data_IF_252580931835
#
_entry.id   IF_252580931835
#
_cell.length_a   1.000
_cell.length_b   1.000
_cell.length_c   1.000
_cell.angle_alpha   90.00
_cell.angle_beta   90.00
_cell.angle_gamma   90.00
#
_symmetry.space_group_name_H-M   'P 1'
#
loop_
_entity.id
_entity.type
_entity.pdbx_description
1 polymer ?
#
# COMPACT_ATOMS: atom_id res chain seq x y z
N UNK A 1 0.00 -82.16 -21.51
CA UNK A 1 -1.08 -81.49 -21.37
C UNK A 1 -1.00 -81.54 -19.54
N UNK A 2 0.09 -80.42 -18.92
CA UNK A 2 -0.58 -80.27 -17.44
C UNK A 2 0.26 -79.10 -17.14
N UNK A 3 -0.44 -77.66 -17.21
CA UNK A 3 -0.05 -76.55 -16.68
C UNK A 3 -1.69 -75.84 -16.29
N UNK A 4 -2.55 -75.89 -15.98
CA UNK A 4 -4.33 -75.31 -15.78
C UNK A 4 -4.52 -74.75 -14.53
N UNK A 5 -4.02 -76.17 -13.81
CA UNK A 5 -5.12 -76.02 -12.44
C UNK A 5 -3.97 -75.63 -11.07
N UNK A 6 -2.89 -74.86 -11.24
CA UNK A 6 -3.06 -74.15 -10.31
C UNK A 6 -2.13 -73.04 -10.35
N UNK A 7 -3.72 -72.05 -11.05
CA UNK A 7 -3.58 -70.61 -11.13
C UNK A 7 -4.82 -70.03 -10.25
N UNK A 8 -5.86 -70.53 -10.37
CA UNK A 8 -6.77 -70.50 -9.88
C UNK A 8 -6.70 -70.56 -8.17
N UNK A 9 -6.41 -71.60 -7.42
CA UNK A 9 -5.99 -71.63 -6.17
C UNK A 9 -5.20 -70.76 -5.25
N UNK A 10 -4.14 -70.24 -6.41
CA UNK A 10 -3.71 -68.63 -5.81
C UNK A 10 -3.75 -67.36 -6.21
N UNK A 11 -5.19 -67.12 -6.84
CA UNK A 11 -6.18 -65.98 -6.93
C UNK A 11 -7.46 -66.04 -5.25
N UNK A 12 -7.77 -67.07 -5.16
CA UNK A 12 -8.91 -67.18 -4.18
C UNK A 12 -7.87 -67.23 -2.81
N UNK A 13 -6.77 -67.85 -2.69
CA UNK A 13 -6.29 -67.20 -1.31
C UNK A 13 -5.79 -65.45 -1.08
N UNK A 14 -5.45 -65.11 -2.26
CA UNK A 14 -5.26 -63.73 -2.34
C UNK A 14 -6.31 -63.19 -2.24
N UNK A 15 -7.47 -63.32 -2.57
CA UNK A 15 -8.94 -62.86 -2.14
C UNK A 15 -9.56 -62.79 -1.29
N UNK A 16 -9.10 -64.13 -0.46
CA UNK A 16 -9.81 -64.44 1.16
C UNK A 16 -8.96 -63.59 2.04
N UNK A 17 -7.93 -63.00 1.64
CA UNK A 17 -7.55 -62.22 2.78
C UNK A 17 -7.70 -60.46 2.91
N UNK A 18 -8.04 -60.27 1.86
CA UNK A 18 -8.72 -59.04 1.71
C UNK A 18 -10.09 -58.18 2.57
N UNK A 19 -10.63 -59.88 2.67
CA UNK A 19 -12.32 -59.39 2.98
C UNK A 19 -12.10 -59.63 4.78
N UNK A 20 -10.99 -59.56 5.64
CA UNK A 20 -10.69 -59.55 6.90
C UNK A 20 -10.85 -58.06 7.91
N UNK A 21 -12.36 -58.26 7.51
CA UNK A 21 -13.26 -57.65 8.93
C UNK A 21 -12.21 -56.39 9.55
N UNK A 22 -11.84 -54.83 8.94
CA UNK A 22 -11.36 -54.55 9.60
C UNK A 22 -12.02 -53.62 10.87
N UNK A 23 -11.08 -54.37 11.87
CA UNK A 23 -11.64 -53.90 13.17
C UNK A 23 -12.23 -52.56 13.49
N UNK A 24 -13.48 -52.07 13.85
CA UNK A 24 -14.11 -50.45 13.90
C UNK A 24 -12.77 -50.19 14.80
N UNK A 25 -12.34 -50.11 15.62
CA UNK A 25 -11.17 -49.29 15.98
C UNK A 25 -10.01 -49.11 15.28
N UNK A 26 -9.83 -50.05 14.11
CA UNK A 26 -8.60 -49.34 13.52
C UNK A 26 -8.94 -48.52 12.27
N UNK A 27 -10.68 -48.51 11.86
CA UNK A 27 -11.24 -47.46 10.83
C UNK A 27 -11.19 -46.53 11.16
N UNK A 28 -11.69 -46.10 12.65
CA UNK A 28 -11.89 -44.76 13.51
C UNK A 28 -10.17 -44.19 13.82
N UNK A 29 -9.35 -44.77 13.85
CA UNK A 29 -8.18 -44.82 14.19
C UNK A 29 -7.48 -43.58 12.95
N UNK A 30 -8.01 -44.42 11.52
CA UNK A 30 -7.47 -43.99 10.38
C UNK A 30 -8.65 -42.62 9.96
N UNK A 31 -9.75 -42.44 10.26
CA UNK A 31 -10.41 -41.21 10.21
C UNK A 31 -9.63 -40.50 10.86
N UNK A 32 -9.45 -40.47 12.28
CA UNK A 32 -9.03 -39.51 13.42
C UNK A 32 -7.85 -38.94 12.42
N UNK A 33 -7.13 -39.53 11.87
CA UNK A 33 -5.30 -38.90 11.20
C UNK A 33 -5.40 -38.15 9.94
N UNK A 34 -7.03 -39.25 9.38
CA UNK A 34 -6.64 -38.59 8.10
C UNK A 34 -7.51 -37.25 7.95
N UNK A 35 -8.78 -36.79 9.79
CA UNK A 35 -9.36 -35.70 10.11
C UNK A 35 -8.11 -34.62 10.99
N UNK A 36 -7.12 -35.00 11.62
CA UNK A 36 -6.24 -34.50 11.94
C UNK A 36 -5.15 -33.93 10.73
N UNK A 37 -4.70 -34.35 9.80
CA UNK A 37 -4.44 -34.04 8.49
C UNK A 37 -5.30 -32.64 7.72
N UNK A 38 -6.21 -32.83 7.36
CA UNK A 38 -7.08 -32.40 7.00
C UNK A 38 -7.10 -30.86 7.47
N UNK A 39 -7.73 -30.84 9.07
CA UNK A 39 -7.36 -29.87 10.19
C UNK A 39 -6.13 -28.99 9.78
N UNK A 40 -5.23 -29.33 9.79
CA UNK A 40 -3.68 -28.77 9.71
C UNK A 40 -3.42 -27.69 8.18
N UNK A 41 -3.97 -28.79 7.56
CA UNK A 41 -3.82 -28.19 5.67
C UNK A 41 -4.72 -27.09 5.93
N UNK A 42 -5.87 -27.33 6.30
CA UNK A 42 -7.24 -25.99 6.36
C UNK A 42 -6.40 -24.86 6.92
N UNK A 43 -5.42 -24.85 8.39
CA UNK A 43 -4.85 -24.04 9.19
C UNK A 43 -3.93 -23.41 8.17
N UNK A 44 -2.61 -24.04 7.65
CA UNK A 44 -1.83 -23.60 7.09
C UNK A 44 -2.40 -22.94 5.73
N UNK A 45 -3.48 -23.03 5.19
CA UNK A 45 -4.35 -22.58 3.96
C UNK A 45 -4.63 -21.22 4.46
N UNK A 46 -5.46 -21.21 5.15
CA UNK A 46 -5.76 -19.85 6.05
C UNK A 46 -4.98 -19.00 6.43
N UNK A 47 -3.71 -19.16 7.30
CA UNK A 47 -2.99 -18.54 8.14
C UNK A 47 -1.27 -17.76 7.33
N UNK A 48 -1.41 -18.75 6.30
CA UNK A 48 -0.13 -18.70 5.71
C UNK A 48 -0.50 -18.14 3.66
N UNK A 49 -1.02 -19.28 3.14
CA UNK A 49 -1.14 -19.22 1.82
C UNK A 49 -1.89 -17.76 1.58
N UNK A 50 -3.68 -17.70 2.07
CA UNK A 50 -4.08 -16.93 1.74
C UNK A 50 -3.89 -15.79 1.89
N UNK A 51 -3.68 -15.38 2.84
CA UNK A 51 -2.66 -14.27 3.25
C UNK A 51 -1.71 -13.16 2.16
N UNK A 52 -0.70 -14.37 2.14
CA UNK A 52 0.35 -13.98 1.40
C UNK A 52 0.05 -13.52 -0.47
N UNK A 53 -1.02 -14.40 -0.63
CA UNK A 53 -1.58 -14.00 -2.43
C UNK A 53 -2.43 -12.63 -2.41
N UNK A 54 -3.12 -12.56 -1.30
CA UNK A 54 -3.47 -11.54 -0.95
C UNK A 54 -2.61 -10.28 -1.02
N UNK A 55 -1.54 -10.53 -0.08
CA UNK A 55 -0.58 -9.18 -0.34
C UNK A 55 0.07 -9.33 -1.32
N UNK A 56 0.54 -10.02 -2.36
CA UNK A 56 1.17 -9.95 -3.11
C UNK A 56 0.71 -9.23 -4.47
N UNK A 57 -1.21 -9.86 -4.44
CA UNK A 57 -2.29 -9.03 -5.14
C UNK A 57 -2.33 -7.76 -4.77
N UNK A 58 -2.32 -7.27 -3.95
CA UNK A 58 -2.39 -5.80 -3.61
C UNK A 58 -1.48 -4.89 -3.86
N UNK A 59 0.06 -4.89 -3.43
CA UNK A 59 1.40 -4.80 -3.40
C UNK A 59 1.18 -4.74 -5.40
N UNK A 60 1.07 -5.71 -6.22
CA UNK A 60 0.64 -5.79 -7.63
C UNK A 60 -0.18 -4.11 -7.99
N UNK A 61 -1.25 -4.41 -7.36
CA UNK A 61 -2.42 -3.30 -7.21
C UNK A 61 -1.73 -1.83 -7.14
N UNK A 62 -1.08 -1.76 -6.05
CA UNK A 62 -0.20 0.03 -5.61
C UNK A 62 0.92 0.23 -7.08
N UNK A 63 1.27 -0.94 -7.17
CA UNK A 63 2.44 -0.96 -8.82
C UNK A 63 1.81 -0.92 -10.03
N UNK A 64 0.30 -0.54 -10.18
CA UNK A 64 -0.34 0.02 -11.06
C UNK A 64 -0.88 1.60 -10.89
N UNK A 65 -1.00 1.92 -9.14
CA UNK A 65 -2.01 3.03 -9.03
C UNK A 65 -3.17 2.61 -8.76
N UNK A 66 -3.77 1.46 -8.49
CA UNK A 66 -4.95 1.08 -7.71
C UNK A 66 -5.10 1.30 -6.58
N UNK A 67 -4.77 2.23 -6.03
CA UNK A 67 -4.86 2.27 -4.49
C UNK A 67 -6.02 1.99 -3.33
N UNK A 68 -7.39 2.20 -4.22
CA UNK A 68 -8.29 1.75 -3.32
C UNK A 68 -8.95 0.07 -3.26
N UNK A 69 -8.66 -0.03 -4.37
CA UNK A 69 -8.45 -1.76 -4.67
C UNK A 69 -7.16 -2.48 -3.55
N UNK A 70 -6.48 -1.79 -3.73
CA UNK A 70 -5.19 -2.22 -2.89
C UNK A 70 -5.38 -2.50 -1.42
N UNK A 71 -5.85 -1.20 -0.96
CA UNK A 71 -6.34 -1.50 0.28
C UNK A 71 -7.69 -2.44 0.68
N UNK A 72 -8.48 -2.11 0.06
CA UNK A 72 -9.40 -3.12 0.06
C UNK A 72 -8.76 -4.36 0.46
N UNK A 73 -7.96 -4.79 -0.27
CA UNK A 73 -7.30 -6.24 -0.41
C UNK A 73 -6.63 -6.20 1.12
N UNK A 74 -5.29 -5.26 2.07
CA UNK A 74 -4.92 -5.50 2.49
C UNK A 74 -5.39 -5.16 3.91
N UNK A 75 -6.67 -4.79 3.68
CA UNK A 75 -7.85 -4.69 4.89
C UNK A 75 -8.08 -6.15 5.45
N UNK A 76 -8.26 -7.28 4.62
CA UNK A 76 -8.63 -8.35 4.48
C UNK A 76 -7.58 -9.13 5.70
N UNK A 77 -6.21 -8.36 5.53
CA UNK A 77 -5.28 -9.26 6.22
C UNK A 77 -4.52 -8.36 6.88
N UNK A 78 -5.05 -7.86 8.05
CA UNK A 78 -4.62 -6.60 9.10
C UNK A 78 -3.23 -6.86 9.89
N UNK A 79 -3.07 -8.14 10.11
CA UNK A 79 -1.93 -8.47 11.11
C UNK A 79 -1.17 -9.32 10.03
N UNK A 80 -0.75 -9.17 8.60
CA UNK A 80 0.03 -9.92 8.17
C UNK A 80 1.68 -9.30 7.73
N UNK A 81 2.56 -9.45 8.22
CA UNK A 81 3.61 -8.89 7.43
C UNK A 81 3.47 -7.31 8.06
N UNK A 82 4.03 -6.24 7.12
CA UNK A 82 4.19 -5.28 6.73
C UNK A 82 3.02 -4.56 6.22
N UNK A 83 1.86 -5.15 6.57
CA UNK A 83 0.33 -4.03 5.87
C UNK A 83 0.14 -3.16 6.45
N UNK A 84 0.48 -2.65 7.74
CA UNK A 84 0.61 -1.53 8.70
C UNK A 84 1.29 -0.84 8.06
N UNK A 85 2.34 -1.08 7.27
CA UNK A 85 3.64 -0.02 7.06
C UNK A 85 3.26 0.22 5.79
N UNK A 86 2.59 -0.53 4.94
CA UNK A 86 1.95 -0.56 3.11
C UNK A 86 1.03 0.68 3.55
N UNK A 87 -0.36 0.60 4.35
CA UNK A 87 -1.45 1.23 4.41
C UNK A 87 -0.84 2.87 4.98
N UNK A 88 -0.07 2.99 5.40
CA UNK A 88 0.85 4.23 6.22
C UNK A 88 1.54 4.70 5.13
N UNK A 89 2.00 3.81 3.84
CA UNK A 89 2.66 4.47 2.68
C UNK A 89 2.00 5.05 2.08
N UNK A 90 0.64 4.58 1.44
CA UNK A 90 -0.01 4.61 1.22
C UNK A 90 -0.96 6.05 0.99
N UNK A 91 -1.08 6.18 2.20
CA UNK A 91 -1.31 7.32 3.06
C UNK A 91 -0.92 8.79 2.22
N UNK A 92 -0.35 8.46 2.51
CA UNK A 92 1.22 9.59 1.77
C UNK A 92 1.08 9.41 0.41
N UNK A 93 1.16 8.47 -0.25
CA UNK A 93 1.36 8.30 -1.45
C UNK A 93 -0.04 8.88 -2.01
N UNK A 94 -1.11 8.90 -1.87
CA UNK A 94 -2.53 9.31 -2.15
C UNK A 94 -2.88 11.03 -1.78
N UNK A 95 -2.02 10.89 -0.56
CA UNK A 95 -2.06 12.57 -0.27
C UNK A 95 -1.02 13.11 -1.03
N UNK A 96 0.26 12.46 -1.52
CA UNK A 96 0.86 13.20 -2.07
C UNK A 96 0.43 13.30 -3.81
N UNK A 97 0.00 12.81 -4.43
CA UNK A 97 -0.68 12.65 -6.18
C UNK A 97 -2.01 13.37 -5.97
N UNK A 98 -2.70 13.26 -4.97
CA UNK A 98 -3.78 14.38 -4.50
C UNK A 98 -3.35 15.80 -4.95
N UNK A 99 -2.30 16.49 -4.45
CA UNK A 99 -1.85 17.71 -4.04
C UNK A 99 -1.10 17.66 -5.15
N UNK A 100 -0.28 17.18 -5.68
CA UNK A 100 0.29 17.31 -7.21
C UNK A 100 -0.70 17.82 -7.85
N UNK A 101 -1.82 16.81 -8.35
CA UNK A 101 -3.09 17.04 -9.30
C UNK A 101 -3.44 18.12 -9.18
N UNK A 102 -3.99 18.78 -7.70
CA UNK A 102 -4.50 20.06 -7.14
C UNK A 102 -3.67 21.05 -7.41
N UNK A 103 -2.00 21.26 -7.16
CA UNK A 103 -1.31 22.25 -7.46
C UNK A 103 -1.18 21.81 -9.62
N UNK A 104 -1.62 21.22 -10.07
CA UNK A 104 -2.06 21.48 -11.52
C UNK A 104 -2.65 21.63 -12.33
N UNK A 105 -4.15 21.76 -11.34
CA UNK A 105 -4.72 22.42 -11.77
C UNK A 105 -4.71 24.29 -11.54
N UNK A 106 -4.41 24.61 -10.61
CA UNK A 106 -4.17 26.19 -9.80
C UNK A 106 -3.48 26.89 -11.38
N UNK A 107 -2.41 25.83 -11.65
CA UNK A 107 -1.94 26.71 -12.87
C UNK A 107 -2.47 26.55 -14.01
N UNK A 108 -3.62 27.86 -14.01
CA UNK A 108 -4.19 27.56 -15.52
C UNK A 108 -2.95 27.45 -16.61
N UNK A 109 -1.43 28.08 -16.71
CA UNK A 109 -0.78 27.51 -18.08
C UNK A 109 0.50 27.27 -17.59
N UNK A 110 0.28 25.46 -17.54
CA UNK A 110 0.99 24.45 -17.03
C UNK A 110 2.29 24.35 -17.72
N UNK A 111 2.34 24.80 -19.12
CA UNK A 111 3.56 25.11 -19.76
C UNK A 111 4.48 26.11 -19.40
N UNK A 112 4.10 26.61 -18.43
CA UNK A 112 5.31 27.67 -17.98
C UNK A 112 5.67 27.52 -16.47
N UNK A 113 5.38 26.70 -15.79
CA UNK A 113 5.23 26.30 -14.34
C UNK A 113 6.07 24.85 -14.36
N UNK A 114 6.72 24.77 -13.48
CA UNK A 114 7.69 23.55 -13.28
C UNK A 114 8.02 23.13 -11.70
N UNK A 115 6.88 22.04 -11.40
CA UNK A 115 6.82 21.76 -10.23
C UNK A 115 8.31 20.67 -9.76
N UNK A 116 9.08 21.41 -8.84
CA UNK A 116 10.85 21.04 -8.18
C UNK A 116 10.33 19.77 -7.50
N UNK A 117 9.41 20.17 -6.39
CA UNK A 117 9.97 19.24 -5.22
C UNK A 117 8.45 19.53 -4.42
N UNK A 118 7.65 17.97 -4.19
CA UNK A 118 6.41 17.71 -3.09
C UNK A 118 7.49 17.67 -1.66
N UNK A 119 7.09 18.38 -0.84
CA UNK A 119 7.32 18.31 0.67
C UNK A 119 6.23 17.76 1.36
N UNK A 120 6.05 16.93 2.16
CA UNK A 120 4.76 16.43 3.14
C UNK A 120 5.32 16.71 4.51
N UNK A 121 4.84 17.58 5.02
CA UNK A 121 4.94 17.88 6.66
C UNK A 121 4.02 17.21 7.46
N UNK A 122 4.27 16.60 8.88
CA UNK A 122 3.23 15.95 9.49
C UNK A 122 3.80 16.50 11.23
N UNK A 123 2.78 15.99 11.91
CA UNK A 123 3.25 16.49 13.03
C UNK A 123 3.14 15.04 14.30
N UNK A 124 4.11 14.68 14.49
CA UNK A 124 4.15 13.47 14.92
C UNK A 124 3.15 12.90 16.31
N UNK A 125 2.72 14.44 17.16
CA UNK A 125 1.39 14.22 18.02
C UNK A 125 0.21 14.01 17.66
N UNK A 126 0.10 14.22 16.33
CA UNK A 126 -1.20 14.54 15.73
C UNK A 126 -1.12 13.84 14.48
N UNK A 127 -2.02 12.62 13.92
CA UNK A 127 -2.64 11.87 12.92
C UNK A 127 -3.03 12.64 11.74
N UNK A 128 -3.98 13.69 12.20
CA UNK A 128 -4.77 14.74 11.25
C UNK A 128 -4.30 15.56 10.84
N UNK A 129 -3.08 16.11 11.63
CA UNK A 129 -2.41 17.30 10.89
C UNK A 129 -0.76 17.19 10.17
N UNK A 130 -1.29 17.40 8.68
CA UNK A 130 -0.53 17.03 7.91
C UNK A 130 -0.50 18.45 6.51
N UNK A 131 0.44 18.74 6.26
CA UNK A 131 0.61 19.76 4.75
C UNK A 131 0.99 19.33 3.45
N UNK A 132 0.88 19.04 2.74
CA UNK A 132 1.62 19.44 1.43
C UNK A 132 2.46 20.78 1.19
N UNK A 133 3.66 20.75 0.66
CA UNK A 133 4.53 21.98 0.03
C UNK A 133 4.68 21.91 -0.80
N UNK A 134 4.48 22.15 -2.28
CA UNK A 134 4.51 22.37 -3.37
C UNK A 134 5.59 23.28 -3.63
N UNK A 135 7.23 23.16 -4.16
CA UNK A 135 7.92 24.16 -4.69
C UNK A 135 7.81 24.17 -6.21
N UNK A 136 7.84 24.90 -6.62
CA UNK A 136 7.34 25.52 -7.72
C UNK A 136 8.35 26.38 -8.35
N UNK A 137 8.93 26.49 -9.44
CA UNK A 137 9.29 27.69 -10.49
C UNK A 137 8.87 28.18 -12.04
N UNK A 138 7.99 28.82 -11.86
CA UNK A 138 7.77 29.39 -13.14
C UNK A 138 8.61 30.20 -13.85
N UNK A 139 8.45 29.99 -14.90
CA UNK A 139 9.32 30.73 -16.27
C UNK A 139 8.83 32.04 -16.76
N UNK A 140 9.07 33.02 -16.99
CA UNK A 140 8.32 34.26 -17.13
C UNK A 140 8.58 34.84 -18.55
N UNK A 141 8.00 35.68 -19.24
CA UNK A 141 7.90 35.72 -20.71
C UNK A 141 9.71 37.14 -20.69
N UNK A 142 10.23 37.47 -19.71
CA UNK A 142 11.50 38.16 -20.05
C UNK A 142 12.49 37.47 -19.53
N UNK A 143 12.27 36.33 -19.63
CA UNK A 143 13.54 34.80 -19.25
C UNK A 143 13.75 35.01 -17.98
N UNK A 144 13.14 35.57 -17.11
CA UNK A 144 13.43 35.38 -15.59
C UNK A 144 12.92 33.78 -15.09
N UNK A 145 12.70 33.56 -13.74
CA UNK A 145 11.67 32.68 -13.30
C UNK A 145 11.55 32.55 -11.94
N UNK A 146 10.74 33.14 -11.45
CA UNK A 146 10.07 33.04 -10.18
C UNK A 146 9.91 32.14 -9.25
N UNK A 147 10.57 31.25 -7.84
CA UNK A 147 10.08 30.31 -7.27
C UNK A 147 9.08 30.50 -6.35
N UNK A 148 8.24 29.54 -6.10
CA UNK A 148 7.24 29.63 -5.15
C UNK A 148 6.76 28.45 -4.50
N UNK A 149 6.10 28.70 -3.42
CA UNK A 149 5.39 27.41 -2.53
C UNK A 149 4.07 27.77 -3.02
N UNK A 150 3.42 26.65 -3.22
CA UNK A 150 2.10 26.33 -2.56
C UNK A 150 1.63 25.63 -1.69
N UNK A 151 0.77 25.70 -0.85
CA UNK A 151 0.32 24.79 0.41
C UNK A 151 -1.23 24.35 0.73
N UNK A 152 -1.37 23.18 0.92
CA UNK A 152 -2.36 22.64 1.34
C UNK A 152 -2.49 21.64 2.21
N UNK A 153 -3.99 21.90 3.27
CA UNK A 153 -3.92 21.19 4.26
C UNK A 153 -3.78 19.64 3.97
N UNK A 154 -4.36 18.86 4.62
CA UNK A 154 -5.01 17.39 4.78
C UNK A 154 -5.33 16.44 3.91
N UNK A 155 -6.63 17.65 4.07
CA UNK A 155 -7.63 17.73 2.93
C UNK A 155 -7.53 17.78 1.36
N UNK A 156 -6.70 18.31 1.49
CA UNK A 156 -6.07 18.78 0.30
C UNK A 156 -6.87 19.98 -0.29
N UNK A 157 -7.28 20.79 0.56
CA UNK A 157 -7.48 22.08 0.58
C UNK A 157 -6.85 23.32 0.38
N UNK A 158 -6.51 23.74 -0.82
CA UNK A 158 -5.66 25.12 -0.86
C UNK A 158 -5.43 25.89 -0.17
N UNK A 159 -4.68 26.02 0.77
CA UNK A 159 -4.29 27.17 1.69
C UNK A 159 -4.56 28.17 1.63
N UNK A 160 -3.13 28.00 0.71
CA UNK A 160 -2.38 29.88 -0.23
C UNK A 160 -0.98 29.46 -0.31
N UNK A 161 -0.48 30.72 -0.83
CA UNK A 161 0.76 30.39 -1.98
C UNK A 161 1.73 31.29 -1.05
N UNK A 162 2.99 31.50 -1.15
CA UNK A 162 4.13 32.14 -0.92
C UNK A 162 5.26 32.27 -2.22
N UNK A 163 5.34 33.81 -2.61
CA UNK A 163 6.45 33.92 -3.66
C UNK A 163 8.26 34.11 -3.01
N UNK A 164 8.81 34.16 -3.62
CA UNK A 164 10.06 34.07 -3.45
C UNK A 164 11.25 33.49 -1.76
N UNK A 165 12.14 34.04 -2.43
CA UNK A 165 13.15 33.17 -1.34
C UNK A 165 13.88 33.70 0.22
N UNK A 166 13.07 35.20 0.34
CA UNK A 166 13.34 36.08 1.10
C UNK A 166 12.23 36.84 1.86
N UNK A 167 12.05 36.59 2.48
CA UNK A 167 10.35 37.24 3.49
C UNK A 167 10.58 38.30 3.74
N UNK A 168 11.98 38.65 4.13
CA UNK A 168 11.97 40.38 4.33
C UNK A 168 11.76 41.01 3.45
N UNK A 169 11.55 41.03 2.30
CA UNK A 169 11.70 41.88 1.03
C UNK A 169 10.15 41.58 0.59
N UNK A 170 9.22 41.06 1.21
CA UNK A 170 7.86 41.15 0.83
C UNK A 170 7.34 41.92 1.37
N UNK A 171 6.57 43.04 0.29
CA UNK A 171 5.60 44.41 0.79
C UNK A 171 4.15 44.08 1.47
N UNK A 172 3.99 42.61 1.11
CA UNK A 172 2.54 42.61 0.90
C UNK A 172 2.34 41.44 2.37
N UNK A 173 1.36 41.83 3.57
CA UNK A 173 1.17 41.84 4.50
C UNK A 173 1.06 39.93 4.30
N UNK A 174 -0.19 39.75 3.55
CA UNK A 174 -0.54 38.39 3.61
C UNK A 174 0.12 36.89 2.85
N UNK A 175 0.81 37.46 1.98
CA UNK A 175 1.76 37.10 0.96
C UNK A 175 3.34 36.68 2.45
N UNK A 176 3.71 37.72 3.48
CA UNK A 176 4.55 37.73 4.36
C UNK A 176 3.95 36.27 5.11
N UNK A 177 2.72 36.51 5.96
CA UNK A 177 2.02 35.41 6.86
C UNK A 177 2.25 34.08 6.09
N UNK A 178 2.03 34.00 4.55
CA UNK A 178 1.66 32.48 4.31
C UNK A 178 3.48 32.21 4.17
N UNK A 179 4.35 33.03 3.44
CA UNK A 179 5.65 32.39 3.79
C UNK A 179 5.89 32.39 5.19
N UNK A 180 5.74 33.20 6.00
CA UNK A 180 6.09 32.51 7.65
C UNK A 180 5.21 31.55 7.82
N UNK A 181 4.11 31.16 7.71
CA UNK A 181 2.94 29.87 8.03
C UNK A 181 4.18 28.69 7.32
N UNK A 182 4.62 28.56 6.37
CA UNK A 182 5.34 27.59 5.34
C UNK A 182 6.52 27.48 5.89
N UNK A 183 7.52 28.70 6.40
CA UNK A 183 8.63 28.41 7.47
C UNK A 183 8.32 27.67 8.91
N UNK A 184 7.67 28.10 9.31
CA UNK A 184 7.07 27.21 10.85
C UNK A 184 6.75 25.73 10.42
N UNK A 185 6.00 25.35 9.22
CA UNK A 185 5.70 23.72 9.17
C UNK A 185 7.19 23.38 8.67
N UNK A 186 7.86 23.90 7.84
CA UNK A 186 9.28 23.48 7.78
C UNK A 186 10.39 23.47 8.90
N UNK A 187 10.03 24.01 10.09
CA UNK A 187 10.93 24.15 11.05
C UNK A 187 10.41 22.91 12.11
N UNK A 188 8.48 22.77 12.03
CA UNK A 188 7.90 22.18 13.53
C UNK A 188 7.87 20.64 13.09
N UNK A 189 7.87 20.65 11.88
CA UNK A 189 6.85 19.39 11.41
C UNK A 189 8.13 18.41 10.62
N UNK A 190 7.69 17.00 11.19
CA UNK A 190 8.77 15.98 10.36
C UNK A 190 8.29 16.03 8.95
N UNK A 191 9.29 15.84 7.96
CA UNK A 191 9.44 15.96 6.61
C UNK A 191 9.48 14.78 5.81
N UNK A 192 9.11 14.32 5.02
CA UNK A 192 9.30 13.47 4.24
C UNK A 192 9.61 14.33 2.99
N UNK A 193 10.21 14.15 2.00
CA UNK A 193 10.12 14.67 0.45
C UNK A 193 10.36 13.90 -0.51
N UNK A 194 9.54 14.16 -1.60
CA UNK A 194 9.65 13.14 -2.71
C UNK A 194 9.73 14.24 -4.01
N UNK A 195 11.56 13.45 -4.49
CA UNK A 195 11.59 14.79 -5.73
C UNK A 195 10.21 13.69 -6.91
N UNK A 196 9.85 14.99 -7.53
CA UNK A 196 9.34 14.66 -9.06
C UNK A 196 10.02 15.04 -9.72
N UNK A 197 10.58 13.40 -11.13
CA UNK A 197 11.57 13.43 -12.24
C UNK A 197 11.09 14.01 -13.07
#
# INVERSE_FOLDING_TARGET
MKNYANNENLNDEMNEFSEKNFDRRIRFCIYSTVLVIVIFWAYLYLQIIRPQNIYLDAVRELDYGNYDVAEEMLLKIPHYENVDKIQEQMKYERFLIKCFSDAEYIFEDISNVRVNNVGFYFFEDTDDLYYCVVNYKEHMLDGSAKKGYLIFDGDSEYIGECYGDDISKLSDEDDRGMCEFIDKIKHYFSKTVVSVN
#
